data_IF_755047847302
#
_entry.id   IF_755047847302
#
_cell.length_a   1.000
_cell.length_b   1.000
_cell.length_c   1.000
_cell.angle_alpha   90.00
_cell.angle_beta   90.00
_cell.angle_gamma   90.00
#
_symmetry.space_group_name_H-M   'P 1'
#
loop_
_entity.id
_entity.type
_entity.pdbx_description
1 polymer ?
#
# COMPACT_ATOMS: atom_id res chain seq x y z
N UNK A 1 -3.26 23.61 -7.00
CA UNK A 1 -3.00 22.92 -8.09
C UNK A 1 -1.82 24.11 -8.55
N UNK A 2 -1.70 25.51 -8.97
CA UNK A 2 -0.62 26.33 -9.68
C UNK A 2 0.72 26.04 -9.23
N UNK A 3 0.81 25.85 -7.76
CA UNK A 3 1.81 25.68 -6.86
C UNK A 3 2.09 24.32 -6.75
N UNK A 4 1.46 23.44 -7.24
CA UNK A 4 2.38 22.05 -7.57
C UNK A 4 2.84 22.07 -8.83
N UNK A 5 2.22 22.31 -9.83
CA UNK A 5 3.32 21.98 -10.87
C UNK A 5 4.62 23.70 -10.95
N UNK A 6 4.72 24.52 -10.17
CA UNK A 6 5.56 25.68 -9.98
C UNK A 6 6.16 25.02 -9.18
N UNK A 7 6.24 23.52 -8.14
CA UNK A 7 7.05 22.78 -7.38
C UNK A 7 7.88 21.76 -8.02
N UNK A 8 6.93 21.70 -9.11
CA UNK A 8 7.89 20.52 -9.99
C UNK A 8 8.99 21.26 -10.96
N UNK A 9 8.76 22.62 -10.91
CA UNK A 9 9.16 23.81 -12.08
C UNK A 9 10.77 24.07 -11.42
N UNK A 10 11.09 23.57 -9.59
CA UNK A 10 11.84 24.80 -9.55
C UNK A 10 13.04 23.87 -8.74
N UNK A 11 14.00 23.44 -9.61
CA UNK A 11 15.08 22.84 -9.57
C UNK A 11 15.92 21.54 -9.84
N UNK A 12 16.36 21.06 -10.90
CA UNK A 12 17.65 20.44 -11.16
C UNK A 12 17.60 20.77 -13.04
N UNK A 13 18.88 20.40 -13.52
CA UNK A 13 19.15 20.11 -14.90
C UNK A 13 18.64 18.80 -15.29
N UNK A 14 17.56 18.59 -14.82
CA UNK A 14 16.75 16.69 -15.38
C UNK A 14 15.87 17.01 -14.83
N UNK A 15 14.99 18.47 -16.09
CA UNK A 15 13.90 18.40 -16.07
C UNK A 15 13.74 17.37 -17.37
N UNK A 16 12.57 16.84 -16.68
CA UNK A 16 12.38 15.85 -18.08
C UNK A 16 11.60 16.64 -18.72
N UNK A 17 12.05 16.52 -19.87
CA UNK A 17 11.76 17.09 -20.80
C UNK A 17 10.31 16.38 -21.40
N UNK A 18 9.50 16.32 -20.14
CA UNK A 18 7.92 15.50 -20.58
C UNK A 18 6.91 16.19 -21.72
N UNK A 19 7.17 17.67 -21.77
CA UNK A 19 6.56 18.54 -22.43
C UNK A 19 6.98 18.17 -23.83
N UNK A 20 8.15 18.08 -24.24
CA UNK A 20 8.36 17.65 -25.57
C UNK A 20 8.41 16.36 -25.86
N UNK A 21 8.50 15.11 -25.02
CA UNK A 21 7.47 14.00 -25.02
C UNK A 21 6.46 13.68 -25.65
N UNK A 22 5.51 14.69 -24.53
CA UNK A 22 4.27 14.32 -24.72
C UNK A 22 3.49 15.11 -25.95
N UNK A 23 4.51 16.55 -26.58
CA UNK A 23 4.28 17.13 -27.91
C UNK A 23 4.72 16.27 -29.14
N UNK A 24 6.04 15.37 -29.01
CA UNK A 24 6.08 13.95 -29.90
C UNK A 24 5.40 12.88 -30.07
N UNK A 25 4.73 12.43 -28.81
CA UNK A 25 3.47 11.33 -28.97
C UNK A 25 2.33 11.77 -29.46
N UNK A 26 1.77 13.40 -29.44
CA UNK A 26 0.69 13.54 -29.43
C UNK A 26 -0.12 13.23 -30.98
N UNK A 27 0.51 13.18 -31.57
CA UNK A 27 0.26 12.75 -32.95
C UNK A 27 -0.32 11.30 -33.01
N UNK A 28 0.36 10.34 -32.02
CA UNK A 28 0.41 8.84 -32.00
C UNK A 28 -0.69 8.76 -31.48
N UNK A 29 -1.43 9.72 -30.08
CA UNK A 29 -2.57 9.20 -29.27
C UNK A 29 -3.96 9.59 -30.15
N UNK A 30 -3.66 10.01 -31.88
CA UNK A 30 -5.06 10.34 -32.18
C UNK A 30 -4.65 9.54 -33.64
N UNK A 31 -3.90 9.68 -34.35
CA UNK A 31 -3.93 9.33 -35.55
C UNK A 31 -2.60 8.80 -36.29
N UNK A 32 -1.02 8.88 -36.00
CA UNK A 32 -0.10 8.38 -36.46
C UNK A 32 0.35 7.29 -35.57
N UNK A 33 1.29 6.53 -35.97
CA UNK A 33 2.26 5.34 -35.61
C UNK A 33 3.30 5.67 -35.01
N UNK A 34 3.55 4.75 -33.90
CA UNK A 34 4.70 4.91 -33.41
C UNK A 34 6.43 5.05 -34.73
N UNK A 35 7.67 5.55 -34.40
CA UNK A 35 8.50 6.07 -35.48
C UNK A 35 9.64 5.60 -34.83
N UNK A 36 10.63 6.04 -35.50
CA UNK A 36 11.89 5.66 -35.01
C UNK A 36 11.83 6.85 -33.75
N UNK A 37 11.87 7.86 -34.19
CA UNK A 37 12.43 9.16 -33.52
C UNK A 37 11.21 8.95 -31.92
N UNK A 38 10.19 8.11 -31.87
CA UNK A 38 9.83 8.11 -30.60
C UNK A 38 10.30 7.30 -29.65
N UNK A 39 10.95 5.84 -30.56
CA UNK A 39 11.56 5.64 -29.25
C UNK A 39 12.84 5.86 -29.30
N UNK A 40 14.04 6.61 -29.82
CA UNK A 40 15.02 7.37 -29.84
C UNK A 40 14.67 8.06 -28.82
N UNK A 41 13.74 9.32 -28.97
CA UNK A 41 13.62 10.19 -27.81
C UNK A 41 13.01 9.27 -26.12
N UNK A 42 12.41 8.30 -26.33
CA UNK A 42 12.79 7.83 -25.07
C UNK A 42 14.05 7.08 -24.24
N UNK A 43 14.62 6.42 -25.36
CA UNK A 43 16.10 5.93 -24.96
C UNK A 43 17.20 7.05 -24.75
N UNK A 44 17.20 8.11 -25.39
CA UNK A 44 18.23 9.36 -25.55
C UNK A 44 17.77 10.22 -24.30
N UNK A 45 16.61 10.47 -23.67
CA UNK A 45 16.26 11.24 -22.46
C UNK A 45 17.00 11.10 -21.73
N UNK A 46 17.40 11.98 -21.20
CA UNK A 46 18.45 11.94 -19.97
C UNK A 46 17.66 11.96 -18.55
N UNK A 47 16.38 12.30 -18.44
CA UNK A 47 15.71 11.86 -17.33
C UNK A 47 15.27 10.42 -17.18
N UNK A 48 15.09 9.63 -18.12
CA UNK A 48 15.03 8.36 -18.50
C UNK A 48 16.10 7.74 -18.41
N UNK A 49 17.14 7.96 -18.99
CA UNK A 49 18.61 7.49 -18.55
C UNK A 49 18.87 7.56 -17.02
N UNK A 50 19.04 8.35 -16.46
CA UNK A 50 18.90 8.64 -15.35
C UNK A 50 18.19 7.81 -13.93
N UNK A 51 16.81 7.73 -14.37
CA UNK A 51 16.19 6.91 -13.64
C UNK A 51 15.62 5.83 -14.16
N UNK A 52 15.73 5.42 -15.37
CA UNK A 52 14.96 3.82 -15.73
C UNK A 52 16.07 2.82 -16.14
N UNK A 53 15.78 2.03 -16.45
CA UNK A 53 16.98 0.90 -17.22
C UNK A 53 16.81 1.45 -18.71
N UNK A 54 18.49 0.66 -19.33
CA UNK A 54 18.19 0.95 -20.97
C UNK A 54 16.81 0.28 -21.51
N UNK A 55 16.25 1.68 -22.47
CA UNK A 55 15.92 1.18 -23.43
C UNK A 55 16.34 0.18 -24.92
N UNK A 56 15.76 -0.94 -25.18
CA UNK A 56 16.26 -1.39 -26.47
C UNK A 56 15.85 -0.66 -27.60
N UNK A 57 16.77 -1.04 -28.07
CA UNK A 57 17.52 0.08 -29.48
C UNK A 57 16.09 -0.10 -30.63
N UNK A 58 16.22 0.87 -30.95
CA UNK A 58 15.21 1.34 -32.04
C UNK A 58 15.29 -0.42 -33.15
N UNK A 59 16.33 -0.74 -33.71
CA UNK A 59 16.23 -1.62 -34.76
C UNK A 59 15.39 -3.06 -34.03
N UNK A 60 15.30 -2.98 -32.70
CA UNK A 60 14.84 -4.24 -32.03
C UNK A 60 13.49 -4.16 -31.65
N UNK A 61 12.80 -3.15 -31.69
CA UNK A 61 11.83 -2.99 -31.17
C UNK A 61 10.79 -2.24 -31.85
N UNK A 62 10.82 -1.31 -32.70
CA UNK A 62 10.23 -0.60 -33.87
C UNK A 62 8.75 -1.02 -34.33
N UNK A 63 9.38 -2.47 -35.34
CA UNK A 63 8.63 -3.21 -35.80
C UNK A 63 6.69 -3.86 -34.96
N UNK A 64 7.65 -4.90 -33.71
CA UNK A 64 6.61 -4.80 -33.04
C UNK A 64 5.84 -4.31 -32.32
N UNK A 65 6.55 -2.98 -31.93
CA UNK A 65 5.75 -1.86 -31.12
C UNK A 65 4.77 -0.50 -32.41
N UNK A 66 4.64 -0.91 -33.38
CA UNK A 66 4.21 -0.05 -34.41
C UNK A 66 2.60 -0.91 -34.14
N UNK A 67 2.78 -2.36 -34.42
CA UNK A 67 1.87 -3.21 -34.37
C UNK A 67 0.60 -3.29 -32.68
N UNK A 68 1.23 -3.41 -31.98
CA UNK A 68 1.09 -3.38 -30.60
C UNK A 68 0.64 -1.55 -30.69
N UNK A 69 0.73 -0.41 -30.78
CA UNK A 69 0.34 0.65 -30.81
C UNK A 69 -1.14 0.64 -31.39
N UNK A 70 -1.22 0.16 -32.46
CA UNK A 70 -1.98 0.33 -33.27
C UNK A 70 -3.65 -0.38 -32.41
N UNK A 71 -2.69 -1.78 -32.11
CA UNK A 71 -4.00 -2.56 -31.12
C UNK A 71 -4.21 -1.51 -29.67
N UNK A 72 -3.40 -0.79 -29.16
CA UNK A 72 -3.49 0.10 -28.13
C UNK A 72 -5.02 0.69 -28.50
N UNK A 73 -4.94 1.28 -29.55
CA UNK A 73 -5.99 2.29 -29.97
C UNK A 73 -7.50 1.64 -29.63
N UNK A 74 -7.46 0.27 -30.27
CA UNK A 74 -8.84 -0.05 -29.91
C UNK A 74 -9.22 -0.37 -28.47
N UNK A 75 -10.39 0.31 -27.91
CA UNK A 75 -10.86 -0.63 -26.97
C UNK A 75 -11.05 -2.08 -26.46
N UNK A 76 -10.74 -2.81 -26.00
CA UNK A 76 -10.59 -3.85 -25.80
C UNK A 76 -11.17 -4.32 -24.04
N UNK A 77 -11.72 -6.01 -24.40
CA UNK A 77 -12.09 -6.28 -23.02
C UNK A 77 -10.64 -6.34 -21.96
N UNK A 78 -10.84 -6.78 -20.57
CA UNK A 78 -9.62 -7.28 -19.77
C UNK A 78 -8.98 -8.12 -19.98
N UNK A 79 -9.15 -9.51 -20.50
CA UNK A 79 -8.35 -10.32 -21.13
C UNK A 79 -7.55 -9.92 -22.45
N UNK A 80 -7.75 -9.24 -23.07
CA UNK A 80 -6.30 -8.64 -24.39
C UNK A 80 -5.73 -7.48 -23.67
N UNK A 81 -5.76 -6.82 -22.57
CA UNK A 81 -5.31 -5.87 -22.02
C UNK A 81 -3.92 -6.84 -21.47
N UNK A 82 -3.76 -7.74 -20.47
CA UNK A 82 -2.98 -8.60 -19.75
C UNK A 82 -1.84 -9.11 -21.13
N UNK A 83 -2.62 -9.79 -22.16
CA UNK A 83 -2.01 -10.23 -23.34
C UNK A 83 -1.15 -8.80 -23.92
N UNK A 84 -1.94 -7.81 -23.80
CA UNK A 84 -0.88 -6.45 -24.99
C UNK A 84 0.20 -6.31 -23.51
N UNK A 85 0.10 -6.41 -22.80
CA UNK A 85 1.21 -6.24 -21.91
C UNK A 85 2.34 -6.96 -21.78
N UNK A 86 1.73 -8.53 -21.92
CA UNK A 86 2.84 -9.54 -21.89
C UNK A 86 3.29 -9.47 -23.07
N UNK A 87 2.92 -8.97 -24.56
CA UNK A 87 3.75 -8.65 -25.57
C UNK A 87 4.51 -7.45 -26.17
N UNK A 88 4.21 -6.77 -24.89
CA UNK A 88 4.81 -5.62 -24.78
C UNK A 88 6.20 -5.52 -23.65
N UNK A 89 6.06 -6.64 -22.56
CA UNK A 89 7.07 -6.77 -21.97
C UNK A 89 7.80 -7.78 -23.04
N UNK A 90 7.68 -8.23 -23.74
CA UNK A 90 8.55 -9.26 -24.90
C UNK A 90 8.99 -8.92 -25.42
N UNK A 91 9.05 -7.28 -25.80
CA UNK A 91 9.62 -6.20 -26.49
C UNK A 91 10.65 -5.31 -25.96
N UNK A 92 10.27 -4.66 -24.89
CA UNK A 92 10.22 -3.65 -24.19
C UNK A 92 11.44 -4.16 -22.77
N UNK A 93 11.27 -5.52 -22.54
CA UNK A 93 12.14 -6.30 -21.57
C UNK A 93 11.84 -5.78 -20.07
N UNK A 94 10.91 -5.03 -19.75
CA UNK A 94 10.42 -4.26 -18.41
C UNK A 94 8.93 -3.53 -18.26
N UNK A 95 8.62 -3.62 -17.43
CA UNK A 95 7.08 -3.20 -17.11
C UNK A 95 7.24 -1.44 -16.85
N UNK A 96 8.58 -1.41 -16.25
CA UNK A 96 8.67 0.61 -16.09
C UNK A 96 9.21 1.02 -17.36
N UNK A 97 9.77 0.51 -18.74
CA UNK A 97 9.74 0.47 -19.94
C UNK A 97 8.57 0.57 -20.86
N UNK A 98 8.26 -0.35 -20.58
CA UNK A 98 6.15 -0.62 -21.13
C UNK A 98 5.58 0.53 -20.51
N UNK A 99 5.20 0.45 -19.25
CA UNK A 99 4.70 1.58 -18.91
C UNK A 99 4.90 3.19 -19.02
N UNK A 100 6.12 3.58 -18.88
CA UNK A 100 6.44 5.06 -20.11
C UNK A 100 6.26 4.94 -21.11
N UNK A 101 6.27 3.73 -22.17
CA UNK A 101 5.62 3.99 -23.50
C UNK A 101 4.04 4.44 -23.53
N UNK A 102 3.74 3.39 -22.42
CA UNK A 102 1.88 3.42 -22.52
C UNK A 102 1.46 4.34 -22.26
N UNK A 103 2.28 5.37 -21.03
CA UNK A 103 1.79 6.44 -20.65
C UNK A 103 1.55 7.89 -21.32
N UNK A 104 2.42 7.24 -22.97
CA UNK A 104 2.37 8.63 -23.82
C UNK A 104 1.76 8.50 -24.93
N UNK A 105 0.98 6.77 -24.93
CA UNK A 105 0.38 6.45 -26.09
C UNK A 105 -0.86 6.55 -25.69
N UNK A 106 -1.50 6.31 -24.46
CA UNK A 106 -2.66 6.69 -23.84
C UNK A 106 -2.78 6.81 -22.22
N UNK A 107 -2.51 8.31 -22.38
CA UNK A 107 -2.38 9.08 -20.84
C UNK A 107 -3.34 8.76 -20.21
N UNK A 108 -4.48 8.52 -20.69
CA UNK A 108 -5.51 8.54 -19.77
C UNK A 108 -6.03 6.92 -19.26
N UNK A 109 -5.33 5.71 -20.02
CA UNK A 109 -5.44 4.57 -18.84
C UNK A 109 -4.22 3.92 -18.19
N UNK A 110 -3.14 4.70 -19.01
CA UNK A 110 -1.88 4.43 -18.54
C UNK A 110 -1.02 4.74 -17.89
N UNK A 111 -0.22 4.29 -17.24
CA UNK A 111 0.88 5.15 -15.97
C UNK A 111 2.29 4.06 -16.36
N UNK A 112 3.54 5.08 -15.85
CA UNK A 112 4.83 4.79 -15.64
C UNK A 112 5.54 3.37 -15.03
N UNK A 113 4.60 3.19 -14.12
CA UNK A 113 4.85 1.69 -13.09
C UNK A 113 5.83 2.37 -12.38
N UNK A 114 6.46 3.90 -11.72
CA UNK A 114 7.74 3.48 -11.05
C UNK A 114 8.48 2.54 -9.54
N UNK A 115 9.09 1.30 -10.52
CA UNK A 115 9.05 0.13 -9.09
C UNK A 115 9.60 1.03 -7.58
N UNK A 116 10.17 1.98 -7.54
CA UNK A 116 10.78 2.87 -6.28
C UNK A 116 9.63 3.58 -5.67
N UNK A 117 8.39 3.99 -6.49
CA UNK A 117 7.33 4.69 -5.88
C UNK A 117 6.49 3.35 -5.25
N UNK A 118 6.15 2.42 -6.26
CA UNK A 118 5.92 0.94 -5.84
C UNK A 118 6.06 0.29 -4.32
N UNK A 119 7.05 0.10 -4.46
CA UNK A 119 7.65 -0.63 -3.02
C UNK A 119 8.08 0.14 -1.86
N UNK A 120 7.96 1.58 -1.87
CA UNK A 120 8.52 2.01 -0.87
C UNK A 120 7.55 2.99 -0.51
N UNK A 121 6.48 3.54 -1.14
CA UNK A 121 6.25 4.78 -0.83
C UNK A 121 4.00 4.72 -1.12
N UNK A 122 4.37 3.98 -2.30
CA UNK A 122 2.65 4.01 -2.58
C UNK A 122 2.67 2.34 -2.24
N UNK A 123 1.05 1.81 -1.31
CA UNK A 123 0.96 0.57 -0.96
C UNK A 123 0.47 -0.36 -2.51
N UNK A 124 1.31 -0.75 -2.92
CA UNK A 124 0.93 -1.86 -4.34
C UNK A 124 1.05 -3.70 -3.70
N UNK A 125 -0.01 -4.13 -3.98
CA UNK A 125 -0.23 -5.33 -3.88
C UNK A 125 0.03 -6.05 -4.76
N UNK A 126 1.68 -7.40 -4.78
CA UNK A 126 1.91 -7.99 -5.25
C UNK A 126 0.59 -9.32 -6.27
N UNK A 127 0.35 -9.25 -6.78
CA UNK A 127 -0.61 -10.17 -7.86
C UNK A 127 0.22 -11.69 -8.21
N UNK A 128 -0.66 -12.15 -8.90
CA UNK A 128 0.10 -13.67 -9.26
C UNK A 128 1.05 -13.46 -10.78
N UNK A 129 0.84 -12.25 -11.32
CA UNK A 129 1.84 -11.71 -12.55
C UNK A 129 1.96 -10.55 -12.04
N UNK A 130 3.27 -9.98 -12.95
CA UNK A 130 3.72 -8.96 -12.76
C UNK A 130 2.46 -7.77 -13.96
N UNK A 131 1.97 -8.31 -14.64
CA UNK A 131 0.81 -7.79 -15.75
C UNK A 131 -0.22 -7.46 -14.89
N UNK A 132 -1.01 -8.13 -13.96
CA UNK A 132 -1.98 -8.44 -12.80
C UNK A 132 -1.43 -7.26 -11.65
N UNK A 133 -0.68 -6.99 -11.20
CA UNK A 133 0.19 -6.16 -10.27
C UNK A 133 -0.08 -4.61 -11.09
N UNK A 134 0.63 -4.37 -12.49
CA UNK A 134 0.85 -3.03 -13.11
C UNK A 134 -1.15 -2.61 -13.11
N UNK A 135 -2.13 -3.87 -13.52
CA UNK A 135 -3.42 -3.16 -14.06
C UNK A 135 -3.89 -3.14 -12.44
N UNK A 136 -3.74 -3.64 -11.32
CA UNK A 136 -4.40 -3.67 -9.83
C UNK A 136 -3.74 -1.75 -9.93
N UNK A 137 -2.46 -1.65 -9.88
CA UNK A 137 -1.77 -0.04 -9.58
C UNK A 137 -2.13 0.63 -10.32
N UNK A 138 -2.40 0.26 -11.87
CA UNK A 138 -3.18 1.49 -12.79
C UNK A 138 -4.56 1.58 -12.45
N UNK A 139 -5.46 0.85 -11.43
CA UNK A 139 -6.77 0.67 -11.30
C UNK A 139 -6.99 1.83 -10.24
N UNK A 140 -6.02 1.57 -8.82
CA UNK A 140 -5.30 2.28 -8.09
C UNK A 140 -5.36 3.62 -8.24
N UNK A 141 -4.73 4.17 -9.15
CA UNK A 141 -4.73 5.33 -9.91
C UNK A 141 -5.06 6.07 -10.22
N UNK A 142 -6.12 5.15 -10.95
CA UNK A 142 -7.58 6.08 -11.44
C UNK A 142 -8.47 6.02 -10.23
N UNK A 143 -8.53 5.61 -9.65
CA UNK A 143 -9.54 5.30 -8.80
C UNK A 143 -8.99 7.26 -7.91
N UNK A 144 -8.11 7.34 -7.27
CA UNK A 144 -7.34 8.28 -6.84
C UNK A 144 -7.24 9.68 -7.73
N UNK A 145 -7.48 9.45 -9.16
CA UNK A 145 -7.83 10.61 -9.93
C UNK A 145 -8.96 10.74 -10.07
N UNK A 146 -10.09 9.88 -10.44
CA UNK A 146 -11.11 10.05 -10.16
C UNK A 146 -11.81 11.20 -8.88
N UNK A 147 -11.50 10.67 -7.66
CA UNK A 147 -11.68 11.57 -6.27
C UNK A 147 -10.99 12.66 -6.31
N UNK A 148 -10.06 13.14 -7.22
CA UNK A 148 -8.71 14.29 -7.12
C UNK A 148 -9.49 15.17 -8.34
N UNK A 149 -10.56 14.69 -9.37
CA UNK A 149 -10.53 15.67 -10.44
C UNK A 149 -10.03 15.14 -11.33
N UNK A 150 -8.85 13.96 -11.46
CA UNK A 150 -7.76 14.59 -12.48
C UNK A 150 -8.14 13.27 -13.55
N UNK A 151 -8.23 13.74 -14.89
CA UNK A 151 -8.55 12.39 -15.66
C UNK A 151 -7.66 11.16 -16.41
N UNK A 152 -6.29 11.99 -16.34
CA UNK A 152 -5.04 10.93 -16.71
C UNK A 152 -4.36 10.42 -15.71
N UNK A 153 -4.40 8.89 -16.06
CA UNK A 153 -4.18 7.94 -15.06
C UNK A 153 -2.42 8.39 -15.41
N UNK A 154 -1.70 8.52 -15.66
CA UNK A 154 -0.57 8.98 -15.86
C UNK A 154 -0.08 10.29 -15.54
N UNK A 155 -1.17 11.77 -15.32
CA UNK A 155 -0.86 12.47 -14.10
C UNK A 155 -0.97 12.12 -12.95
N UNK A 156 -1.79 11.55 -12.18
CA UNK A 156 -1.28 10.61 -10.86
C UNK A 156 -0.69 10.11 -10.72
N UNK A 157 0.01 9.36 -11.53
CA UNK A 157 1.35 8.57 -11.62
C UNK A 157 2.60 9.63 -11.18
N UNK A 158 2.67 10.53 -12.08
CA UNK A 158 3.94 11.48 -12.09
C UNK A 158 3.54 12.63 -10.87
N UNK A 159 2.44 12.95 -10.22
CA UNK A 159 2.16 13.18 -9.16
C UNK A 159 3.01 12.65 -7.79
N UNK A 160 2.17 11.24 -7.60
CA UNK A 160 3.33 10.61 -6.95
C UNK A 160 4.64 10.48 -6.92
N UNK A 161 4.91 10.41 -8.40
CA UNK A 161 6.53 10.75 -8.26
C UNK A 161 7.26 11.95 -8.19
N UNK A 162 6.70 12.97 -8.30
CA UNK A 162 7.32 14.35 -7.95
C UNK A 162 7.06 14.21 -6.21
N UNK A 163 6.27 13.78 -5.51
CA UNK A 163 6.23 13.88 -4.33
C UNK A 163 7.45 12.89 -3.38
N UNK A 164 7.41 12.02 -4.09
CA UNK A 164 8.42 10.93 -3.78
C UNK A 164 10.08 11.26 -4.06
N UNK A 165 10.44 11.91 -5.44
CA UNK A 165 11.68 12.52 -5.50
C UNK A 165 11.96 13.67 -4.35
N UNK A 166 10.86 14.58 -3.74
CA UNK A 166 10.94 15.34 -2.70
C UNK A 166 11.38 14.87 -1.46
N UNK A 167 11.78 13.68 -1.48
CA UNK A 167 11.75 13.04 -0.38
C UNK A 167 12.93 13.59 0.83
N UNK A 168 13.80 14.01 0.19
CA UNK A 168 15.21 14.42 1.13
C UNK A 168 14.39 15.92 2.20
N UNK A 169 13.43 16.48 1.48
CA UNK A 169 12.55 17.53 1.57
C UNK A 169 11.81 17.57 2.76
N UNK A 170 11.18 16.15 3.13
CA UNK A 170 10.06 15.94 3.97
C UNK A 170 10.02 16.77 5.20
N UNK A 171 10.95 16.85 5.87
CA UNK A 171 11.51 16.98 6.99
C UNK A 171 11.78 18.62 6.81
N UNK A 172 12.64 19.23 5.80
CA UNK A 172 13.33 20.55 6.48
C UNK A 172 12.88 21.26 5.44
N UNK A 173 12.00 20.93 4.22
CA UNK A 173 11.30 22.09 3.71
C UNK A 173 9.55 22.11 3.88
N UNK A 174 8.93 23.55 4.50
CA UNK A 174 7.60 23.78 5.10
C UNK A 174 6.91 23.13 4.11
N UNK A 175 6.65 23.65 2.94
CA UNK A 175 5.60 23.35 1.64
C UNK A 175 5.41 21.71 1.47
N UNK A 176 6.87 21.19 1.53
CA UNK A 176 6.68 19.66 1.14
C UNK A 176 6.68 18.88 2.31
N UNK A 177 6.71 19.17 3.34
CA UNK A 177 6.04 18.76 4.88
C UNK A 177 4.78 18.94 5.09
N UNK A 178 4.10 20.14 4.53
CA UNK A 178 2.60 20.18 4.64
C UNK A 178 2.26 19.31 3.56
N UNK A 179 2.62 19.08 2.20
CA UNK A 179 1.96 18.52 1.23
C UNK A 179 1.71 16.66 1.40
N UNK A 180 3.18 16.24 2.40
CA UNK A 180 3.54 14.82 2.72
C UNK A 180 2.49 14.69 3.82
N UNK A 181 2.44 15.37 4.74
CA UNK A 181 1.38 15.41 5.50
C UNK A 181 -0.37 15.42 5.10
N UNK A 182 -0.56 16.00 4.07
CA UNK A 182 -1.78 16.04 3.51
C UNK A 182 -1.77 14.34 2.98
N UNK A 183 -1.03 14.02 1.93
CA UNK A 183 -0.84 13.08 1.61
C UNK A 183 -0.82 11.93 2.28
N UNK A 184 -0.22 11.30 3.41
CA UNK A 184 -0.22 10.65 4.45
C UNK A 184 -1.80 10.73 4.90
N UNK A 185 -2.41 11.44 5.59
CA UNK A 185 -4.01 11.63 5.99
C UNK A 185 -5.09 11.44 5.03
N UNK A 186 -4.65 11.23 3.92
CA UNK A 186 -5.74 11.59 2.77
C UNK A 186 -6.42 9.80 3.17
N UNK A 187 -7.98 10.28 3.73
CA UNK A 187 -8.95 8.79 3.75
C UNK A 187 -8.68 7.70 2.88
N UNK A 188 -8.88 8.17 0.87
CA UNK A 188 -8.69 7.22 0.38
C UNK A 188 -6.77 6.53 -0.11
N UNK A 189 -5.76 7.32 0.33
CA UNK A 189 -4.37 6.59 -0.01
C UNK A 189 -4.56 5.96 1.33
N UNK A 190 -5.28 6.17 2.69
CA UNK A 190 -5.32 5.05 3.90
C UNK A 190 -5.90 4.04 4.06
N UNK A 191 -6.94 3.86 3.24
CA UNK A 191 -7.84 2.90 2.93
C UNK A 191 -7.03 2.03 1.92
N UNK A 192 -6.33 2.77 0.79
CA UNK A 192 -5.78 1.72 -0.06
C UNK A 192 -4.96 1.23 0.75
N UNK A 193 -3.65 2.13 1.45
CA UNK A 193 -2.81 1.26 2.50
C UNK A 193 -2.76 0.05 3.45
N UNK A 194 -4.40 0.12 4.20
CA UNK A 194 -5.17 -1.28 4.87
C UNK A 194 -5.21 -2.12 3.90
N UNK A 195 -6.26 -2.08 2.53
CA UNK A 195 -6.33 -2.93 1.83
C UNK A 195 -5.22 -4.14 1.37
N UNK A 196 -4.10 -3.02 0.79
CA UNK A 196 -2.98 -3.70 -0.37
C UNK A 196 -1.71 -4.05 1.24
N UNK A 197 -1.78 -3.79 2.36
CA UNK A 197 -0.51 -4.16 3.40
C UNK A 197 -1.21 -5.40 3.68
N UNK A 198 -2.12 -6.22 3.56
CA UNK A 198 -2.87 -7.60 3.52
C UNK A 198 -3.10 -8.05 5.39
N UNK A 199 -3.00 -6.75 6.09
CA UNK A 199 -4.06 -6.55 7.52
C UNK A 199 -4.87 -6.87 7.76
N UNK A 200 -6.32 -6.95 6.49
CA UNK A 200 -7.34 -6.95 6.79
C UNK A 200 -7.77 -8.27 6.99
N UNK A 201 -7.22 -9.55 6.06
CA UNK A 201 -7.36 -11.08 6.82
C UNK A 201 -7.17 -11.33 8.12
N UNK A 202 -5.61 -10.55 8.77
CA UNK A 202 -5.38 -10.29 9.96
C UNK A 202 -6.86 -10.15 11.20
N UNK A 203 -7.22 -8.88 10.50
CA UNK A 203 -8.81 -8.53 11.52
C UNK A 203 -9.50 -9.37 11.54
N UNK A 204 -9.85 -10.16 10.67
CA UNK A 204 -10.84 -11.92 10.71
C UNK A 204 -9.91 -12.61 11.69
N UNK A 205 -8.75 -12.43 12.00
CA UNK A 205 -8.47 -13.76 12.90
C UNK A 205 -8.90 -13.55 14.16
N UNK A 206 -9.26 -14.32 15.21
CA UNK A 206 -9.07 -14.54 16.97
C UNK A 206 -7.64 -13.71 17.29
N UNK A 207 -8.28 -12.61 18.00
CA UNK A 207 -7.43 -11.97 18.31
C UNK A 207 -5.96 -12.70 18.70
N UNK A 208 -5.96 -13.23 19.70
CA UNK A 208 -4.85 -13.96 20.11
C UNK A 208 -4.03 -14.16 18.70
N UNK A 209 -4.25 -15.23 17.88
CA UNK A 209 -3.47 -16.11 16.50
C UNK A 209 -3.15 -14.45 15.87
N UNK A 210 -3.38 -13.39 16.13
CA UNK A 210 -2.65 -12.24 15.59
C UNK A 210 -1.89 -10.94 16.51
N UNK A 211 -2.36 -11.47 17.40
CA UNK A 211 -1.05 -11.29 19.00
C UNK A 211 0.07 -11.60 18.73
N UNK A 212 0.14 -13.17 18.52
CA UNK A 212 0.79 -14.23 18.60
C UNK A 212 1.96 -13.74 17.08
N UNK A 213 1.59 -14.24 15.64
CA UNK A 213 1.81 -13.25 14.47
C UNK A 213 2.55 -11.96 14.82
N UNK A 214 1.92 -11.23 15.16
CA UNK A 214 2.77 -9.87 15.33
C UNK A 214 3.95 -9.84 16.29
N UNK A 215 3.92 -10.34 17.32
CA UNK A 215 5.07 -10.35 18.53
C UNK A 215 6.22 -10.23 18.08
N UNK A 216 7.13 -10.55 17.20
CA UNK A 216 8.12 -10.31 16.77
C UNK A 216 8.46 -9.03 15.41
N UNK A 217 6.88 -8.75 15.08
CA UNK A 217 7.25 -7.25 14.06
C UNK A 217 6.54 -6.33 14.67
N UNK A 218 6.09 -6.10 15.88
CA UNK A 218 5.95 -4.69 16.53
C UNK A 218 5.17 -5.45 17.39
N UNK A 219 5.13 -5.62 18.88
CA UNK A 219 5.22 -6.03 19.90
C UNK A 219 3.95 -4.51 20.41
N UNK A 220 4.04 -3.43 19.95
CA UNK A 220 3.01 -2.79 20.55
C UNK A 220 1.68 -3.14 19.85
N UNK A 221 1.41 -3.30 18.83
CA UNK A 221 0.30 -3.08 18.17
C UNK A 221 0.09 -4.55 18.42
N UNK A 222 0.59 -5.97 18.76
CA UNK A 222 0.87 -7.25 19.24
C UNK A 222 0.10 -7.25 20.59
N UNK A 223 0.31 -6.47 21.58
CA UNK A 223 -0.35 -5.96 22.74
C UNK A 223 -1.78 -5.57 22.70
N UNK A 224 -1.88 -4.80 21.74
CA UNK A 224 -3.29 -4.46 21.68
C UNK A 224 -4.00 -5.55 21.30
N UNK A 225 -3.52 -6.53 20.52
CA UNK A 225 -4.69 -7.37 20.17
C UNK A 225 -4.33 -8.53 21.07
N UNK A 226 -3.66 -8.95 21.54
CA UNK A 226 -3.46 -9.97 22.88
C UNK A 226 -4.01 -9.47 24.17
N UNK A 227 -4.24 -7.50 24.26
CA UNK A 227 -5.60 -7.20 25.29
C UNK A 227 -7.12 -7.89 24.86
N UNK A 228 -7.25 -7.62 23.65
CA UNK A 228 -9.08 -7.77 22.85
C UNK A 228 -9.10 -9.05 23.19
N UNK A 229 -8.01 -9.90 22.76
CA UNK A 229 -7.85 -11.72 23.05
C UNK A 229 -8.62 -12.15 24.91
N UNK A 230 -7.76 -11.20 25.55
CA UNK A 230 -8.08 -11.33 27.41
C UNK A 230 -9.57 -11.11 27.60
N UNK A 231 -9.68 -10.09 26.90
CA UNK A 231 -11.38 -9.36 27.01
C UNK A 231 -12.45 -10.42 26.64
N UNK A 232 -12.08 -10.71 25.04
CA UNK A 232 -13.15 -11.76 24.70
C UNK A 232 -12.99 -13.34 25.45
N UNK A 233 -11.63 -13.70 25.99
CA UNK A 233 -11.91 -15.16 26.73
C UNK A 233 -12.81 -14.48 28.67
N UNK A 234 -12.18 -13.12 28.82
CA UNK A 234 -13.40 -13.14 29.97
C UNK A 234 -14.92 -13.12 30.06
N UNK A 235 -15.45 -12.78 28.52
CA UNK A 235 -16.59 -12.32 28.64
C UNK A 235 -17.14 -13.99 27.82
N UNK A 236 -16.52 -14.69 26.96
CA UNK A 236 -16.89 -15.72 26.89
C UNK A 236 -17.00 -17.08 28.23
N UNK A 237 -15.76 -16.69 28.87
CA UNK A 237 -16.43 -16.88 30.25
C UNK A 237 -17.60 -16.69 30.94
N UNK A 238 -17.90 -15.59 31.06
CA UNK A 238 -19.22 -14.86 31.57
C UNK A 238 -20.15 -15.60 30.76
N UNK A 239 -20.45 -15.53 29.49
CA UNK A 239 -21.28 -15.91 28.72
C UNK A 239 -21.76 -17.51 29.41
N UNK A 240 -20.55 -18.30 29.74
CA UNK A 240 -21.15 -19.74 29.77
C UNK A 240 -21.15 -20.21 31.07
N UNK A 241 -21.26 -19.18 32.07
CA UNK A 241 -21.82 -19.24 33.11
C UNK A 241 -23.06 -18.50 33.26
N UNK A 242 -23.62 -17.94 32.26
CA UNK A 242 -24.91 -16.89 32.14
C UNK A 242 -25.05 -15.82 33.34
N UNK A 243 -23.65 -15.18 33.00
CA UNK A 243 -23.42 -13.66 34.08
C UNK A 243 -23.99 -12.63 33.46
N UNK A 244 -24.23 -11.88 34.02
CA UNK A 244 -24.88 -10.53 33.67
C UNK A 244 -23.57 -9.87 32.95
N UNK A 245 -24.41 -9.13 31.61
CA UNK A 245 -22.78 -8.81 30.97
C UNK A 245 -22.77 -7.49 31.99
N UNK A 246 -20.94 -7.57 32.07
CA UNK A 246 -20.20 -6.26 33.00
C UNK A 246 -20.15 -5.16 31.96
N UNK A 247 -20.72 -4.26 31.83
CA UNK A 247 -20.40 -2.85 31.38
C UNK A 247 -18.95 -2.00 32.46
N UNK A 248 -19.03 -2.74 33.12
CA UNK A 248 -17.61 -1.71 34.66
C UNK A 248 -16.25 -1.63 33.87
N UNK A 249 -15.70 -0.47 33.80
CA UNK A 249 -15.06 0.07 32.83
C UNK A 249 -13.33 -0.03 33.81
N UNK A 250 -13.23 -0.99 34.92
CA UNK A 250 -12.36 -1.52 35.56
C UNK A 250 -12.32 -3.14 34.66
N UNK A 251 -10.60 -3.75 34.28
CA UNK A 251 -11.47 -4.96 33.93
C UNK A 251 -11.14 -6.09 34.60
N UNK A 252 -10.77 -5.54 36.06
CA UNK A 252 -10.87 -6.76 37.15
C UNK A 252 -12.30 -6.65 37.70
N UNK A 253 -12.83 -6.05 37.86
CA UNK A 253 -14.55 -6.06 37.83
C UNK A 253 -15.40 -6.92 37.40
N UNK A 254 -14.95 -7.04 36.12
CA UNK A 254 -15.25 -8.13 35.22
C UNK A 254 -14.91 -9.58 35.49
N UNK A 255 -13.86 -9.68 35.90
CA UNK A 255 -13.19 -10.78 36.11
C UNK A 255 -13.26 -11.33 37.67
N UNK A 256 -14.79 -10.39 38.65
CA UNK A 256 -14.68 -10.28 40.08
C UNK A 256 -15.64 -12.15 40.34
N UNK A 257 -16.47 -12.26 39.15
CA UNK A 257 -17.65 -13.53 39.25
C UNK A 257 -17.30 -14.77 38.48
N UNK A 258 -15.83 -14.46 38.25
CA UNK A 258 -14.73 -15.48 37.54
C UNK A 258 -14.06 -16.65 38.72
N UNK A 259 -14.61 -17.18 39.54
CA UNK A 259 -13.55 -18.04 40.31
C UNK A 259 -12.27 -18.72 40.14
N UNK A 260 -12.17 -19.23 39.04
CA UNK A 260 -11.12 -19.77 38.22
C UNK A 260 -9.96 -18.77 37.80
N UNK A 261 -10.33 -17.07 37.96
CA UNK A 261 -9.34 -16.12 37.73
C UNK A 261 -8.53 -15.29 39.01
N UNK A 262 -9.61 -15.95 40.51
CA UNK A 262 -9.39 -15.36 41.52
C UNK A 262 -7.78 -14.84 42.03
N UNK A 263 -7.05 -16.30 41.77
CA UNK A 263 -5.78 -16.54 42.07
C UNK A 263 -4.67 -15.61 40.71
N UNK A 264 -5.43 -15.35 39.70
CA UNK A 264 -4.67 -14.66 39.18
C UNK A 264 -4.97 -12.89 38.34
N UNK A 265 -5.94 -12.74 39.85
CA UNK A 265 -5.70 -11.13 39.62
C UNK A 265 -4.85 -10.43 39.46
N UNK A 266 -3.56 -10.65 40.20
CA UNK A 266 -2.69 -9.68 40.08
C UNK A 266 -1.79 -9.26 38.48
N UNK A 267 -1.85 -11.05 37.69
CA UNK A 267 -0.98 -10.91 36.45
C UNK A 267 -1.94 -10.71 35.68
N UNK A 268 -3.05 -10.76 35.54
CA UNK A 268 -4.60 -10.03 35.46
C UNK A 268 -4.56 -8.56 34.95
N UNK A 269 -4.19 -8.18 35.81
CA UNK A 269 -4.21 -6.47 36.11
C UNK A 269 -2.79 -6.03 35.38
N UNK A 270 -1.57 -6.50 35.58
CA UNK A 270 -0.56 -6.28 34.81
C UNK A 270 -0.49 -6.55 33.34
N UNK A 271 -1.11 -7.59 32.81
CA UNK A 271 -1.37 -8.25 31.29
C UNK A 271 -2.54 -6.82 30.84
N UNK A 272 -3.35 -6.04 31.69
CA UNK A 272 -4.63 -5.25 31.37
C UNK A 272 -4.01 -3.66 31.03
N UNK A 273 -2.90 -3.50 32.13
CA UNK A 273 -2.01 -2.74 32.40
C UNK A 273 -1.14 -2.30 30.84
N UNK A 274 -0.58 -3.50 30.86
CA UNK A 274 0.37 -3.53 29.31
C UNK A 274 -0.17 -3.18 28.29
N UNK A 275 -1.92 -3.72 27.75
CA UNK A 275 -2.08 -3.55 27.41
C UNK A 275 -2.98 -2.70 26.62
N UNK A 276 -3.40 -2.11 27.71
CA UNK A 276 -3.29 -0.23 28.09
C UNK A 276 -2.29 0.65 27.92
N UNK A 277 -1.45 0.04 28.00
CA UNK A 277 -0.13 1.25 27.48
C UNK A 277 0.10 0.97 25.98
N UNK A 278 -0.39 -0.10 25.48
CA UNK A 278 0.04 -0.40 23.45
C UNK A 278 -0.76 0.22 23.67
N UNK A 279 -1.51 1.00 23.60
CA UNK A 279 -2.76 1.94 22.82
C UNK A 279 -2.85 3.63 23.03
N UNK A 280 -2.62 3.57 24.37
CA UNK A 280 -2.25 5.14 24.70
C UNK A 280 -1.09 5.85 23.91
N UNK A 281 -1.06 6.72 23.36
CA UNK A 281 0.01 7.34 22.66
C UNK A 281 1.40 7.22 23.48
N UNK A 282 1.08 7.81 24.27
CA UNK A 282 2.32 7.65 25.27
C UNK A 282 2.78 6.34 25.63
N UNK A 283 2.13 5.73 25.99
CA UNK A 283 2.17 4.71 26.41
C UNK A 283 3.71 3.85 25.79
N UNK A 284 4.65 3.03 26.15
CA UNK A 284 5.93 2.17 25.99
C UNK A 284 6.27 1.11 26.58
N UNK A 285 5.03 -0.01 26.67
CA UNK A 285 5.74 -1.29 27.21
C UNK A 285 6.44 -1.93 26.11
N UNK A 286 7.48 -2.35 27.18
CA UNK A 286 8.78 -3.63 26.84
C UNK A 286 8.30 -4.51 25.86
N UNK A 287 8.77 -4.97 25.34
CA UNK A 287 8.53 -6.12 24.14
C UNK A 287 8.34 -7.71 25.27
N UNK A 288 8.89 -7.59 26.47
CA UNK A 288 9.16 -8.75 27.62
C UNK A 288 7.71 -8.19 28.13
N UNK A 289 7.35 -7.61 28.82
CA UNK A 289 5.92 -7.38 28.73
C UNK A 289 4.84 -7.85 28.55
N UNK A 290 5.12 -7.41 26.66
CA UNK A 290 3.85 -7.78 26.09
C UNK A 290 3.80 -8.91 25.91
N UNK A 291 5.11 -9.71 25.87
CA UNK A 291 5.28 -11.80 25.61
C UNK A 291 4.17 -12.13 26.88
N UNK A 292 4.32 -11.41 28.04
CA UNK A 292 3.91 -11.99 29.09
C UNK A 292 2.15 -11.84 28.98
N UNK A 293 1.64 -10.91 28.43
CA UNK A 293 0.81 -10.51 28.07
C UNK A 293 -0.24 -11.68 27.46
N UNK A 294 0.47 -11.93 25.81
CA UNK A 294 -0.08 -13.13 25.15
C UNK A 294 0.06 -14.11 25.19
N UNK A 295 1.36 -14.76 26.51
CA UNK A 295 1.63 -16.28 26.91
C UNK A 295 0.48 -16.28 28.00
N UNK A 296 -0.36 -15.05 28.76
CA UNK A 296 -1.28 -15.30 29.90
C UNK A 296 -2.36 -15.41 28.49
N UNK A 297 -2.72 -14.78 27.71
CA UNK A 297 -4.26 -14.91 27.08
C UNK A 297 -4.28 -16.06 26.42
N UNK A 298 -2.96 -16.81 25.57
CA UNK A 298 -2.78 -18.22 25.44
C UNK A 298 -2.96 -19.32 26.45
N UNK A 299 -2.75 -18.97 27.67
CA UNK A 299 -2.70 -20.49 28.77
C UNK A 299 -3.82 -20.42 29.32
N UNK A 300 -4.83 -19.05 29.42
CA UNK A 300 -6.49 -18.61 29.77
C UNK A 300 -7.16 -19.24 28.60
N UNK A 301 -6.95 -19.29 27.38
CA UNK A 301 -7.92 -19.90 26.34
C UNK A 301 -7.65 -21.24 26.51
N UNK A 302 -6.43 -22.12 26.23
CA UNK A 302 -5.80 -23.45 26.48
C UNK A 302 -6.85 -23.94 27.69
N UNK A 303 -6.96 -23.87 28.81
CA UNK A 303 -7.40 -23.83 29.57
C UNK A 303 -9.03 -24.06 29.76
N UNK A 304 -9.75 -23.19 28.62
CA UNK A 304 -10.79 -23.09 28.60
C UNK A 304 -11.59 -24.32 27.51
N UNK A 305 -10.61 -24.65 26.60
CA UNK A 305 -10.93 -25.80 25.52
C UNK A 305 -10.67 -27.37 26.12
N UNK A 306 -9.68 -27.61 27.70
CA UNK A 306 -10.07 -28.61 27.92
C UNK A 306 -10.77 -29.36 29.33
N UNK A 307 -11.97 -28.11 29.57
CA UNK A 307 -12.87 -28.00 30.30
C UNK A 307 -14.28 -28.97 29.79
N UNK A 308 -14.07 -28.82 28.39
CA UNK A 308 -15.08 -29.34 27.06
C UNK A 308 -15.32 -30.83 27.20
N UNK A 309 -14.20 -31.68 27.65
CA UNK A 309 -14.50 -33.01 27.66
C UNK A 309 -14.67 -34.00 29.33
N UNK A 310 -15.79 -33.45 29.60
CA UNK A 310 -15.92 -34.38 30.67
C UNK A 310 -17.52 -34.87 30.78
#
# INVERSE_FOLDING_TARGET
>A
MNRYREAVNRKSDMRVDVDSLEELFRAVTTTADLSPEHIEALSTNRYMKANFFSFPSVATCLDPLRDLALDMRASLAVVDEKRRISRLLRVIGTLENAGILLSFVDPVNYCMFSGYIVTSFFPVRPQGTLEETYLAFRDDLRHLGSVAGIRRVTDVDRALCALWMERTHWETDVQVKAIKKQFDKDPEIMRLRLERSGVLPLFRKDPLAVAEELLEFNHRVAGKFGREALEAIVYDRRDKRRLNPCYEARFLDKCRDLPELTDLCGELNSAWRTGSECIHPRGRPSERAVRKLVTLARRLRDKSLGSTRS
#
